data_IF_795395684700
#
_entry.id   IF_795395684700
#
_cell.length_a   1.000
_cell.length_b   1.000
_cell.length_c   1.000
_cell.angle_alpha   90.00
_cell.angle_beta   90.00
_cell.angle_gamma   90.00
#
_symmetry.space_group_name_H-M   'P 1'
#
loop_
_entity.id
_entity.type
_entity.pdbx_description
1 polymer ?
#
# COMPACT_ATOMS: atom_id res chain seq x y z
N UNK A 1 9.11 -9.72 9.29
CA UNK A 1 9.94 -8.49 9.36
C UNK A 1 9.23 -7.67 8.11
N UNK A 2 8.97 -7.36 7.32
CA UNK A 2 8.83 -6.13 6.33
C UNK A 2 7.09 -5.97 6.63
N UNK A 3 6.27 -6.82 6.95
CA UNK A 3 4.81 -6.01 7.25
C UNK A 3 4.50 -5.54 8.03
N UNK A 4 5.63 -5.51 9.24
CA UNK A 4 5.66 -4.58 10.16
C UNK A 4 6.04 -3.36 10.24
N UNK A 5 7.11 -3.37 9.24
CA UNK A 5 7.42 -1.96 8.86
C UNK A 5 6.64 -1.40 7.89
N UNK A 6 5.79 -1.61 7.29
CA UNK A 6 5.01 -1.09 6.44
C UNK A 6 3.57 -0.97 7.19
N UNK A 7 2.97 -1.02 8.33
CA UNK A 7 2.04 -0.96 9.15
C UNK A 7 2.68 0.55 10.11
N UNK A 8 4.02 0.29 10.88
CA UNK A 8 4.34 1.62 11.23
C UNK A 8 4.75 2.97 9.78
N UNK A 9 4.99 2.85 8.85
CA UNK A 9 5.15 3.79 7.53
C UNK A 9 3.32 3.95 7.56
N UNK A 10 2.33 3.05 6.98
CA UNK A 10 0.91 3.16 7.15
C UNK A 10 0.70 4.36 8.05
N UNK A 11 0.84 4.00 9.70
CA UNK A 11 0.65 5.01 11.14
C UNK A 11 1.02 6.47 10.48
N UNK A 12 2.50 6.64 9.83
CA UNK A 12 3.38 7.78 9.84
C UNK A 12 2.52 8.90 8.74
N UNK A 13 1.89 8.11 7.91
CA UNK A 13 1.73 8.36 6.54
C UNK A 13 0.51 9.09 6.77
N UNK A 14 -0.63 8.27 7.29
CA UNK A 14 -1.83 8.79 7.95
C UNK A 14 -1.75 9.85 8.97
N UNK A 15 -0.83 9.97 10.31
CA UNK A 15 -0.54 11.01 10.77
C UNK A 15 -0.49 12.44 10.39
N UNK A 16 0.71 12.47 9.04
CA UNK A 16 1.40 13.40 8.21
C UNK A 16 -0.28 13.93 7.12
N UNK A 17 -1.12 13.14 6.66
CA UNK A 17 -1.97 13.53 6.00
C UNK A 17 -2.91 14.17 6.31
N UNK A 18 -3.21 13.66 7.66
CA UNK A 18 -4.68 14.78 8.55
C UNK A 18 -3.70 15.85 9.57
N UNK A 19 -2.22 15.98 9.50
CA UNK A 19 -1.43 17.25 10.24
C UNK A 19 -1.83 18.34 8.48
N UNK A 20 -1.95 17.99 7.35
CA UNK A 20 -1.26 18.32 6.34
C UNK A 20 -2.66 19.55 6.45
N UNK A 21 -2.72 20.65 6.25
CA UNK A 21 -3.59 22.06 6.17
C UNK A 21 -3.88 22.51 4.56
N UNK A 22 -2.99 21.30 3.65
CA UNK A 22 -3.35 21.69 2.70
C UNK A 22 -4.91 21.62 1.67
N UNK A 23 -5.88 22.56 0.80
CA UNK A 23 -7.20 22.18 0.50
C UNK A 23 -7.06 21.14 -0.93
N UNK A 24 -6.19 20.89 -1.53
CA UNK A 24 -5.82 19.86 -2.60
C UNK A 24 -4.98 18.67 -2.17
N UNK A 25 -5.31 17.53 -1.54
CA UNK A 25 -4.76 16.67 -0.85
C UNK A 25 -4.78 15.18 -1.85
N UNK A 26 -5.18 15.26 -3.38
CA UNK A 26 -6.06 14.14 -4.27
C UNK A 26 -4.48 13.29 -4.40
N UNK A 27 -3.32 13.71 -4.73
CA UNK A 27 -2.50 13.04 -4.49
C UNK A 27 -1.71 11.97 -3.42
N UNK A 28 -1.52 12.89 -2.35
CA UNK A 28 -1.59 11.98 -1.22
C UNK A 28 -2.60 11.45 -0.66
N UNK A 29 -3.71 11.40 -0.46
CA UNK A 29 -4.96 10.51 -0.47
C UNK A 29 -4.83 8.93 -1.52
N UNK A 30 -4.48 9.88 -2.44
CA UNK A 30 -3.94 8.61 -3.58
C UNK A 30 -2.37 7.37 -2.96
N UNK A 31 -1.92 8.52 -2.83
CA UNK A 31 -0.41 7.65 -2.28
C UNK A 31 -1.07 6.72 -0.67
N UNK A 32 -1.80 6.93 0.37
CA UNK A 32 -2.62 6.68 1.10
C UNK A 32 -2.98 5.19 1.23
N UNK A 33 -3.99 5.35 -0.06
CA UNK A 33 -4.77 4.54 -0.93
C UNK A 33 -4.10 2.94 -1.26
N UNK A 34 -3.39 3.82 -2.01
CA UNK A 34 -1.89 2.40 -2.46
C UNK A 34 -1.60 1.70 -1.50
N UNK A 35 -0.43 2.72 -0.93
CA UNK A 35 -0.19 2.19 0.31
C UNK A 35 -1.03 0.60 1.28
N UNK A 36 -2.20 1.22 1.35
CA UNK A 36 -3.38 0.23 2.36
C UNK A 36 -3.56 -0.99 1.18
N UNK A 37 -3.85 -0.33 -0.19
CA UNK A 37 -4.20 -1.94 -1.02
C UNK A 37 -2.80 -2.59 -0.93
N UNK A 38 -1.09 -2.20 -0.72
CA UNK A 38 -0.24 -3.31 -0.98
C UNK A 38 -0.44 -3.77 0.38
N UNK A 39 -0.32 -3.21 1.35
CA UNK A 39 -0.96 -3.84 2.78
C UNK A 39 -1.51 -5.21 2.95
N UNK A 40 -2.66 -4.97 2.30
CA UNK A 40 -3.34 -6.15 2.38
C UNK A 40 -3.23 -7.24 1.33
N UNK A 41 -2.63 -7.05 0.12
CA UNK A 41 -1.83 -7.87 -0.74
C UNK A 41 -0.73 -8.49 0.13
N UNK A 42 0.20 -7.77 0.81
CA UNK A 42 1.03 -8.62 1.30
C UNK A 42 0.77 -9.53 2.91
N UNK A 43 -0.31 -8.93 3.48
CA UNK A 43 -1.07 -9.80 4.41
C UNK A 43 -1.76 -10.83 3.79
N UNK A 44 -2.43 -11.01 2.87
CA UNK A 44 -2.74 -12.12 2.11
C UNK A 44 -1.56 -13.16 1.57
N UNK A 45 -0.53 -12.64 0.74
CA UNK A 45 0.07 -13.29 0.30
C UNK A 45 1.41 -13.89 1.82
N UNK A 46 1.37 -13.28 2.59
CA UNK A 46 1.86 -13.61 4.01
C UNK A 46 1.36 -15.13 4.84
N UNK A 47 -0.14 -15.12 4.88
CA UNK A 47 -1.10 -15.84 5.25
C UNK A 47 -1.02 -17.21 4.59
N UNK A 48 -1.34 -16.55 3.15
CA UNK A 48 -1.27 -18.09 2.44
C UNK A 48 -0.24 -18.82 1.75
N UNK A 49 1.24 -18.47 1.78
CA UNK A 49 2.56 -18.43 2.51
C UNK A 49 2.43 -19.26 3.09
N UNK A 50 2.29 -19.01 4.50
CA UNK A 50 2.56 -19.57 5.70
C UNK A 50 1.48 -21.38 5.51
N UNK A 51 0.15 -20.99 4.51
CA UNK A 51 -0.71 -22.17 4.98
C UNK A 51 -0.15 -23.48 3.90
N UNK A 52 0.74 -22.63 2.82
CA UNK A 52 1.77 -23.88 1.65
C UNK A 52 2.59 -24.50 2.42
N UNK A 53 2.72 -23.97 3.84
CA UNK A 53 4.03 -24.70 4.57
C UNK A 53 3.52 -26.37 5.06
N UNK A 54 4.32 -27.38 4.07
CA UNK A 54 3.63 -28.80 4.88
C UNK A 54 2.40 -28.85 4.48
N UNK A 55 1.63 -28.33 3.82
CA UNK A 55 0.10 -28.67 3.41
C UNK A 55 0.70 -30.15 1.75
N UNK A 56 -0.68 -31.07 2.27
CA UNK A 56 0.02 -32.51 0.69
C UNK A 56 -1.16 -32.38 0.14
N UNK A 57 -2.16 -31.81 0.73
CA UNK A 57 -3.71 -31.99 -0.10
C UNK A 57 -3.50 -30.62 -1.85
N UNK A 58 -3.37 -31.15 -2.91
CA UNK A 58 -3.09 -30.61 -3.54
C UNK A 58 -4.06 -29.60 -4.57
N UNK A 59 -5.47 -30.16 -3.76
CA UNK A 59 -6.71 -29.01 -3.90
C UNK A 59 -6.53 -27.81 -2.80
N UNK A 60 -6.46 -27.81 -1.87
CA UNK A 60 -5.57 -27.10 -0.76
C UNK A 60 -4.24 -25.79 -1.20
N UNK A 61 -3.23 -26.98 -1.83
CA UNK A 61 -2.27 -26.25 -2.04
C UNK A 61 -2.88 -25.12 -3.03
N UNK A 62 -3.09 -25.53 -4.13
CA UNK A 62 -3.84 -24.88 -5.19
C UNK A 62 -4.51 -23.46 -4.79
N UNK A 63 -5.68 -23.66 -4.05
CA UNK A 63 -6.41 -22.61 -3.54
C UNK A 63 -5.77 -21.61 -2.85
N UNK A 64 -4.67 -22.02 -1.66
CA UNK A 64 -3.79 -20.96 -1.01
C UNK A 64 -2.56 -20.57 -2.54
N UNK A 65 -1.83 -20.86 -3.50
CA UNK A 65 -1.14 -20.33 -4.44
C UNK A 65 -2.45 -19.32 -4.81
N UNK A 66 -3.68 -19.55 -5.06
CA UNK A 66 -4.33 -18.52 -6.22
C UNK A 66 -4.70 -17.41 -5.11
N UNK A 67 -4.68 -17.17 -3.87
CA UNK A 67 -4.94 -16.66 -3.02
C UNK A 67 -3.87 -15.75 -2.94
N UNK A 68 -2.20 -15.89 -2.50
CA UNK A 68 -1.29 -15.34 -2.74
C UNK A 68 -0.94 -14.45 -4.33
N UNK A 69 -1.19 -15.20 -4.88
CA UNK A 69 -1.16 -14.21 -6.36
C UNK A 69 -2.68 -13.57 -6.36
N UNK A 70 -3.40 -13.28 -6.01
CA UNK A 70 -4.51 -12.44 -5.49
C UNK A 70 -3.84 -11.24 -4.77
N UNK A 71 -2.67 -11.82 -3.49
CA UNK A 71 -2.17 -10.81 -2.83
C UNK A 71 -1.31 -10.27 -3.74
N UNK A 72 -0.76 -11.13 -4.28
CA UNK A 72 0.39 -10.10 -5.46
C UNK A 72 0.27 -9.08 -6.10
N UNK A 73 -1.31 -9.22 -6.70
CA UNK A 73 -2.01 -8.38 -7.58
C UNK A 73 -2.39 -7.11 -6.66
N UNK A 74 -2.96 -7.22 -5.83
CA UNK A 74 -3.23 -6.08 -4.74
C UNK A 74 -1.71 -5.48 -5.00
N UNK A 75 -1.12 -5.72 -4.34
CA UNK A 75 0.68 -5.04 -3.93
C UNK A 75 0.29 -4.15 -5.59
N UNK A 76 0.39 -5.22 -6.66
CA UNK A 76 1.16 -4.39 -7.93
C UNK A 76 -0.15 -3.38 -8.20
N UNK A 77 -1.19 -3.17 -7.74
CA UNK A 77 -1.90 -2.28 -8.40
C UNK A 77 -1.94 -0.99 -6.92
N UNK A 78 -1.57 -1.64 -5.74
CA UNK A 78 -1.70 -0.58 -4.68
C UNK A 78 -0.04 0.12 -4.90
N UNK A 79 0.92 -0.41 -5.42
CA UNK A 79 2.72 0.33 -5.65
C UNK A 79 2.01 1.34 -7.37
N UNK A 80 1.15 0.56 -8.37
CA UNK A 80 0.30 1.90 -9.27
C UNK A 80 0.02 3.25 -9.33
N UNK A 81 -1.06 2.67 -7.55
CA UNK A 81 -1.99 3.83 -7.09
C UNK A 81 -1.08 4.78 -6.41
N UNK A 82 0.09 4.38 -5.79
CA UNK A 82 1.35 5.45 -5.17
C UNK A 82 2.16 6.17 -5.94
N UNK A 83 2.58 5.52 -7.34
CA UNK A 83 3.07 6.21 -8.62
C UNK A 83 1.81 7.30 -8.96
N UNK A 84 1.18 7.07 -9.48
CA UNK A 84 -0.20 8.20 -9.54
C UNK A 84 0.03 9.25 -8.94
N UNK A 85 -0.28 9.10 -7.32
CA UNK A 85 -0.27 9.47 -6.20
C UNK A 85 0.60 10.83 -6.10
N UNK A 86 2.29 9.72 -6.11
CA UNK A 86 3.13 10.96 -6.23
C UNK A 86 2.76 11.90 -7.34
N UNK A 87 2.73 11.67 -8.89
CA UNK A 87 2.55 12.54 -9.94
C UNK A 87 1.87 13.61 -9.48
N UNK A 88 0.78 13.18 -8.81
CA UNK A 88 -0.53 14.68 -8.54
C UNK A 88 0.23 15.11 -7.42
N UNK A 89 1.08 14.50 -6.28
CA UNK A 89 1.32 15.46 -5.45
C UNK A 89 2.54 16.36 -6.45
N UNK A 90 3.28 15.95 -6.98
CA UNK A 90 4.30 17.61 -8.22
C UNK A 90 3.41 18.11 -8.75
N UNK A 91 2.13 17.37 -9.43
CA UNK A 91 1.60 18.54 -10.16
C UNK A 91 1.04 19.39 -9.55
N UNK A 92 0.45 19.53 -7.87
CA UNK A 92 -0.05 20.05 -7.04
C UNK A 92 1.22 20.77 -6.03
N UNK A 93 1.63 20.64 -5.87
CA UNK A 93 3.18 21.75 -5.31
C UNK A 93 3.45 22.53 -6.29
N UNK A 94 3.67 22.00 -7.81
CA UNK A 94 3.98 23.01 -8.38
C UNK A 94 2.93 24.13 -8.78
N UNK A 95 1.78 23.73 -8.90
CA UNK A 95 0.43 25.00 -8.61
C UNK A 95 0.52 25.62 -7.55
N UNK A 96 0.68 25.49 -6.26
CA UNK A 96 0.71 25.56 -5.13
C UNK A 96 2.03 25.12 -3.78
N UNK A 97 2.92 25.98 -4.05
CA UNK A 97 4.20 25.36 -3.62
C UNK A 97 4.08 25.51 -1.65
N UNK A 98 4.41 24.06 -1.59
CA UNK A 98 4.29 23.77 0.11
C UNK A 98 5.06 25.06 1.52
N UNK A 99 4.03 25.36 2.37
CA UNK A 99 4.69 26.24 3.23
C UNK A 99 5.99 25.55 3.73
N UNK A 100 7.29 25.58 3.68
CA UNK A 100 8.59 25.16 4.11
C UNK A 100 8.61 25.89 5.35
N UNK A 101 8.10 25.16 6.84
CA UNK A 101 8.24 25.66 8.07
C UNK A 101 9.48 25.50 8.41
N UNK A 102 10.54 26.18 8.99
CA UNK A 102 12.16 25.46 9.61
C UNK A 102 11.80 24.65 10.71
#
# INVERSE_FOLDING_TARGET
MQVLGQIIELKGLSELFHLEEDSNKIGEQQILTGVWTRTIGQILEAISVTKQLGETDLVKLNQEQKIAITGDLLVSIGAAIEVIGGINVLEEETVTPPIIVP
#
